data_IF_888792057094
#
_entry.id   IF_888792057094
#
_cell.length_a   1.000
_cell.length_b   1.000
_cell.length_c   1.000
_cell.angle_alpha   90.00
_cell.angle_beta   90.00
_cell.angle_gamma   90.00
#
_symmetry.space_group_name_H-M   'P 1'
#
loop_
_entity.id
_entity.type
_entity.pdbx_description
1 polymer ?
#
# COMPACT_ATOMS: atom_id res chain seq x y z
N UNK A 1 35.72 -1.87 -17.83
CA UNK A 1 36.17 0.15 -17.72
C UNK A 1 34.93 -0.61 -16.46
N UNK A 2 35.27 -0.47 -14.98
CA UNK A 2 34.19 -0.58 -13.94
C UNK A 2 34.00 0.25 -13.16
N UNK A 3 32.87 0.59 -13.42
CA UNK A 3 32.37 2.43 -12.79
C UNK A 3 32.20 2.06 -11.44
N UNK A 4 33.13 2.77 -10.31
CA UNK A 4 33.10 2.80 -8.88
C UNK A 4 32.78 4.23 -8.83
N UNK A 5 31.47 3.96 -8.67
CA UNK A 5 30.89 5.83 -8.36
C UNK A 5 30.55 5.34 -6.66
N UNK A 6 31.34 6.35 -5.83
CA UNK A 6 30.68 6.68 -4.42
C UNK A 6 29.94 7.54 -4.13
N UNK A 7 28.93 7.29 -4.53
CA UNK A 7 27.70 7.99 -3.88
C UNK A 7 27.61 8.15 -2.72
N UNK A 8 28.49 9.10 -2.14
CA UNK A 8 28.15 10.04 -0.88
C UNK A 8 27.30 11.14 -1.01
N UNK A 9 26.46 11.41 -1.11
CA UNK A 9 25.56 12.21 -0.43
C UNK A 9 24.01 11.71 -0.23
N UNK A 10 23.07 12.15 0.87
CA UNK A 10 21.94 11.64 0.92
C UNK A 10 21.05 13.07 -0.01
N UNK A 11 21.86 13.99 -0.23
CA UNK A 11 21.14 15.27 -0.91
C UNK A 11 20.64 14.56 -2.37
N UNK A 12 21.72 14.09 -2.83
CA UNK A 12 21.82 14.02 -4.76
C UNK A 12 21.12 12.70 -4.70
N UNK A 13 20.68 11.17 -3.91
CA UNK A 13 19.49 10.60 -4.18
C UNK A 13 18.63 11.16 -4.12
N UNK A 14 18.39 12.17 -3.21
CA UNK A 14 16.97 12.70 -3.22
C UNK A 14 16.83 13.49 -4.46
N UNK A 15 17.23 13.72 -4.48
CA UNK A 15 17.27 15.15 -6.37
C UNK A 15 16.95 13.89 -7.09
N UNK A 16 17.95 12.82 -7.35
CA UNK A 16 17.56 11.88 -8.24
C UNK A 16 15.74 11.60 -8.00
N UNK A 17 15.73 11.13 -6.87
CA UNK A 17 13.84 10.64 -6.34
C UNK A 17 12.93 11.36 -6.77
N UNK A 18 13.28 12.80 -6.65
CA UNK A 18 12.36 14.23 -7.57
C UNK A 18 12.48 13.87 -8.41
N UNK A 19 13.03 13.67 -9.01
CA UNK A 19 12.63 13.78 -11.17
C UNK A 19 12.18 12.17 -11.20
N UNK A 20 11.70 11.27 -10.32
CA UNK A 20 10.75 10.63 -10.42
C UNK A 20 9.21 10.29 -9.53
N UNK A 21 8.69 11.90 -9.40
CA UNK A 21 7.44 12.40 -8.97
C UNK A 21 6.75 12.58 -10.27
N UNK A 22 6.96 12.83 -11.21
CA UNK A 22 6.18 13.08 -12.52
C UNK A 22 5.65 11.70 -12.83
N UNK A 23 6.86 10.52 -13.08
CA UNK A 23 6.43 9.16 -13.43
C UNK A 23 5.00 8.62 -12.87
N UNK A 24 5.37 8.46 -11.11
CA UNK A 24 4.57 8.40 -9.76
C UNK A 24 3.94 8.67 -10.32
N UNK A 25 2.87 10.05 -10.52
CA UNK A 25 1.89 10.88 -10.32
C UNK A 25 1.31 10.61 -11.92
N UNK A 26 1.83 10.26 -13.24
CA UNK A 26 1.26 9.32 -14.06
C UNK A 26 1.50 8.01 -13.99
N UNK A 27 1.55 6.94 -13.18
CA UNK A 27 1.61 6.04 -13.27
C UNK A 27 0.17 5.92 -12.06
N UNK A 28 0.21 6.66 -11.15
CA UNK A 28 -0.90 7.17 -10.40
C UNK A 28 -2.64 7.35 -10.94
N UNK A 29 -2.24 7.95 -12.12
CA UNK A 29 -3.78 8.38 -13.15
C UNK A 29 -3.94 7.90 -14.35
N UNK A 30 -2.75 6.68 -14.88
CA UNK A 30 -2.72 6.06 -15.93
C UNK A 30 -4.39 5.29 -15.62
N UNK A 31 -5.42 5.29 -16.82
CA UNK A 31 -6.43 4.13 -17.21
C UNK A 31 -6.53 2.70 -16.47
N UNK A 32 -7.05 1.89 -16.02
CA UNK A 32 -7.14 0.76 -15.54
C UNK A 32 -8.40 0.02 -16.93
N UNK A 33 -8.04 -1.32 -17.22
CA UNK A 33 -8.86 -1.77 -17.07
C UNK A 33 -10.61 -1.82 -17.01
N UNK A 34 -11.64 -2.29 -17.98
CA UNK A 34 -13.03 -1.86 -17.38
C UNK A 34 -13.32 -3.16 -16.15
N UNK A 35 -12.91 -3.99 -16.05
CA UNK A 35 -13.08 -5.28 -14.97
C UNK A 35 -11.69 -6.42 -15.16
N UNK A 36 -11.82 -6.37 -13.28
CA UNK A 36 -10.77 -7.19 -12.93
C UNK A 36 -11.26 -8.45 -12.29
N UNK A 37 -10.82 -9.71 -12.40
CA UNK A 37 -11.01 -10.79 -11.78
C UNK A 37 -11.18 -10.82 -10.34
N UNK A 38 -9.75 -10.40 -9.79
CA UNK A 38 -9.31 -9.94 -8.19
C UNK A 38 -9.40 -9.08 -7.77
N UNK A 39 -9.52 -8.24 -6.89
CA UNK A 39 -8.59 -7.17 -6.31
C UNK A 39 -8.43 -7.48 -5.00
N UNK A 40 -7.07 -7.38 -4.41
CA UNK A 40 -6.99 -7.30 -3.14
C UNK A 40 -6.51 -6.13 -2.72
N UNK A 41 -6.89 -6.07 -1.46
CA UNK A 41 -6.68 -4.14 -0.57
C UNK A 41 -5.95 -4.77 0.33
N UNK A 42 -4.54 -4.45 0.71
CA UNK A 42 -3.98 -4.78 1.98
C UNK A 42 -2.68 -3.39 2.66
N UNK A 43 -2.59 -3.49 3.53
CA UNK A 43 -2.11 -1.94 4.36
C UNK A 43 -0.62 -2.76 4.92
N UNK A 44 0.05 -1.75 4.33
CA UNK A 44 1.54 -1.88 4.88
C UNK A 44 1.72 -1.04 5.86
N UNK A 45 2.35 -1.08 6.92
CA UNK A 45 2.74 0.12 8.36
C UNK A 45 3.91 0.29 8.59
N UNK A 46 4.16 1.47 8.71
CA UNK A 46 5.68 2.39 9.00
C UNK A 46 5.70 3.44 9.84
N UNK A 47 6.64 3.15 10.66
CA UNK A 47 7.14 4.50 11.16
C UNK A 47 8.35 5.30 10.90
N UNK A 48 7.77 6.63 10.56
CA UNK A 48 7.83 7.68 10.04
C UNK A 48 8.54 8.71 11.39
N UNK A 49 9.70 9.31 11.40
CA UNK A 49 9.94 10.55 12.09
C UNK A 49 9.58 11.39 11.06
N UNK A 50 8.71 12.76 11.72
CA UNK A 50 7.99 14.02 11.72
C UNK A 50 8.36 15.06 12.62
N UNK A 51 9.59 15.85 12.48
CA UNK A 51 9.24 17.06 13.25
C UNK A 51 9.66 16.82 14.71
N UNK A 52 10.22 15.38 14.95
CA UNK A 52 11.16 15.10 16.21
C UNK A 52 9.91 14.20 16.81
N UNK A 53 8.98 14.16 16.05
CA UNK A 53 8.25 12.71 16.98
C UNK A 53 7.84 11.53 15.80
N UNK A 54 7.95 9.92 16.35
CA UNK A 54 7.65 9.06 15.35
C UNK A 54 6.05 8.90 15.67
N UNK A 55 5.43 9.43 13.99
CA UNK A 55 4.31 9.05 13.40
C UNK A 55 4.38 7.67 12.78
N UNK A 56 3.06 7.17 12.79
CA UNK A 56 2.94 5.18 12.06
C UNK A 56 2.11 6.01 10.77
N UNK A 57 2.49 5.59 9.51
CA UNK A 57 1.69 5.76 8.62
C UNK A 57 1.24 4.49 8.24
N UNK A 58 0.07 4.39 7.63
CA UNK A 58 -0.22 3.38 6.96
C UNK A 58 0.22 3.52 5.74
N UNK A 59 0.47 2.45 4.77
CA UNK A 59 0.28 2.49 3.15
C UNK A 59 -0.71 1.57 2.70
N UNK A 60 -2.25 1.84 2.02
CA UNK A 60 -3.02 0.81 1.53
C UNK A 60 -2.79 0.86 0.15
N UNK A 61 -2.56 -0.48 -0.45
CA UNK A 61 -2.03 -0.80 -1.80
C UNK A 61 -3.46 -1.43 -2.12
N UNK A 62 -3.94 -1.33 -3.52
CA UNK A 62 -5.02 -2.37 -4.22
C UNK A 62 -4.01 -2.94 -5.23
N UNK A 63 -4.14 -3.76 -5.55
CA UNK A 63 -3.76 -5.18 -6.46
C UNK A 63 -4.71 -6.13 -6.96
N UNK A 64 -4.86 -5.54 -8.29
CA UNK A 64 -5.43 -6.31 -9.37
C UNK A 64 -4.88 -7.33 -10.16
N UNK A 65 -6.44 -8.46 -10.34
CA UNK A 65 -5.48 -9.38 -10.73
C UNK A 65 -6.72 -9.19 -12.59
N UNK A 66 -6.29 -9.20 -13.35
CA UNK A 66 -7.19 -8.72 -14.76
C UNK A 66 -7.33 -9.99 -15.24
N UNK A 67 -8.20 -9.97 -16.14
CA UNK A 67 -8.97 -11.35 -16.62
C UNK A 67 -7.95 -12.33 -17.48
N UNK A 68 -6.59 -11.72 -17.92
CA UNK A 68 -5.91 -12.84 -18.35
C UNK A 68 -4.88 -13.27 -17.17
N UNK A 69 -5.03 -13.79 -15.91
CA UNK A 69 -4.57 -13.95 -14.74
C UNK A 69 -3.68 -12.29 -14.82
N UNK A 70 -3.02 -11.45 -14.88
CA UNK A 70 -2.01 -10.72 -14.75
C UNK A 70 -2.03 -10.29 -13.54
N UNK A 71 -1.17 -9.91 -12.82
CA UNK A 71 -1.18 -9.09 -11.31
C UNK A 71 -0.40 -7.74 -11.42
N UNK A 72 -1.34 -6.89 -11.18
CA UNK A 72 -0.64 -5.77 -11.28
C UNK A 72 -1.31 -4.70 -10.18
N UNK A 73 -0.46 -3.85 -9.81
CA UNK A 73 -0.78 -2.63 -8.49
C UNK A 73 -1.81 -1.71 -9.31
N UNK A 74 -2.51 -1.39 -8.62
CA UNK A 74 -3.49 -0.83 -9.59
C UNK A 74 -3.40 0.78 -8.88
N UNK A 75 -3.15 1.04 -7.70
CA UNK A 75 -2.96 2.21 -7.07
C UNK A 75 -1.98 2.04 -5.03
N UNK A 76 -1.63 2.43 -5.20
CA UNK A 76 -1.02 3.01 -3.45
C UNK A 76 -1.47 4.14 -2.93
N UNK A 77 -1.97 4.24 -1.27
CA UNK A 77 -2.53 5.47 -0.81
C UNK A 77 -2.06 5.29 0.65
N UNK A 78 -0.90 6.41 0.97
CA UNK A 78 -0.75 7.03 2.10
C UNK A 78 -1.36 7.77 3.25
N UNK A 79 -1.83 7.62 4.50
CA UNK A 79 -2.88 7.56 5.17
C UNK A 79 -2.51 7.62 7.03
N UNK A 80 -2.87 8.32 7.90
CA UNK A 80 -2.80 7.84 9.05
C UNK A 80 -3.61 7.16 9.78
N UNK A 81 -5.09 7.71 9.31
CA UNK A 81 -6.18 7.05 9.87
C UNK A 81 -7.21 6.01 8.74
N UNK A 82 -7.97 5.20 8.98
CA UNK A 82 -8.66 4.84 8.29
C UNK A 82 -10.11 5.24 8.38
N UNK A 83 -10.81 5.25 7.79
CA UNK A 83 -12.60 5.39 7.59
C UNK A 83 -13.22 5.35 6.67
N UNK A 84 -14.36 4.49 6.78
CA UNK A 84 -15.11 4.06 5.34
C UNK A 84 -15.66 4.98 4.81
N UNK A 85 -15.00 6.16 4.91
CA UNK A 85 -15.12 7.62 3.91
C UNK A 85 -13.72 7.42 2.84
N UNK A 86 -12.59 6.98 3.30
CA UNK A 86 -11.69 6.48 2.74
C UNK A 86 -11.72 5.66 1.35
N UNK A 87 -12.41 4.42 2.09
CA UNK A 87 -12.70 3.28 1.41
C UNK A 87 -13.43 3.27 -0.30
N UNK A 88 -14.70 4.33 0.21
CA UNK A 88 -15.52 4.90 -0.53
C UNK A 88 -14.29 5.59 -1.42
N UNK A 89 -13.93 6.67 -0.82
CA UNK A 89 -12.93 7.48 -2.11
C UNK A 89 -11.84 6.92 -2.71
N UNK A 90 -11.44 5.31 -2.29
CA UNK A 90 -10.36 4.67 -3.19
C UNK A 90 -10.94 3.67 -3.95
N UNK A 91 -12.44 3.56 -3.77
CA UNK A 91 -13.55 2.81 -5.09
C UNK A 91 -13.66 4.18 -5.93
N UNK A 92 -14.06 4.97 -5.91
CA UNK A 92 -14.52 5.86 -6.70
C UNK A 92 -13.00 6.25 -6.93
N UNK A 93 -12.74 6.51 -6.72
CA UNK A 93 -10.77 7.16 -7.84
C UNK A 93 -10.62 5.73 -8.81
N UNK A 94 -10.70 4.52 -8.50
CA UNK A 94 -10.89 3.49 -9.46
C UNK A 94 -11.83 3.48 -10.49
N UNK A 95 -13.18 3.84 -10.11
CA UNK A 95 -13.88 4.06 -10.97
C UNK A 95 -13.97 5.01 -12.05
N UNK A 96 -13.37 6.25 -11.35
CA UNK A 96 -12.94 7.63 -12.18
C UNK A 96 -11.61 7.06 -13.10
N UNK A 97 -10.94 6.00 -13.03
CA UNK A 97 -9.75 5.75 -14.12
C UNK A 97 -9.99 4.62 -15.20
N UNK A 98 -11.63 4.18 -15.42
CA UNK A 98 -12.39 3.35 -16.11
C UNK A 98 -12.66 1.89 -15.65
N UNK A 99 -12.23 1.42 -14.26
CA UNK A 99 -13.01 0.53 -13.21
C UNK A 99 -14.23 0.15 -13.41
N UNK A 100 -15.04 -0.29 -14.21
CA UNK A 100 -16.76 -0.46 -13.97
C UNK A 100 -16.68 -1.63 -12.88
N UNK A 101 -16.32 -3.15 -13.09
CA UNK A 101 -16.55 -4.17 -12.18
C UNK A 101 -15.67 -4.78 -11.54
N UNK A 102 -15.50 -5.35 -10.55
CA UNK A 102 -14.80 -6.77 -9.69
C UNK A 102 -15.16 -7.65 -9.09
N UNK A 103 -14.79 -8.80 -10.14
CA UNK A 103 -16.06 -9.81 -9.63
C UNK A 103 -15.44 -10.23 -8.14
N UNK A 104 -14.39 -10.48 -7.90
CA UNK A 104 -13.96 -11.25 -5.96
C UNK A 104 -12.78 -9.68 -5.96
N UNK A 105 -13.71 -8.94 -4.45
CA UNK A 105 -12.74 -8.17 -3.74
C UNK A 105 -12.15 -8.80 -2.41
N UNK A 106 -11.53 -8.76 -2.24
CA UNK A 106 -10.26 -9.66 -0.79
C UNK A 106 -9.64 -8.74 0.01
N UNK A 107 -10.25 -8.01 0.81
CA UNK A 107 -9.41 -6.90 2.11
C UNK A 107 -9.13 -8.33 3.27
N UNK A 108 -7.79 -7.80 3.44
CA UNK A 108 -7.64 -8.36 4.96
C UNK A 108 -8.48 -7.75 6.28
N UNK A 109 -8.52 -8.13 6.90
CA UNK A 109 -9.39 -7.67 8.00
C UNK A 109 -8.92 -6.42 8.64
N UNK A 110 -9.32 -5.47 8.65
CA UNK A 110 -9.11 -4.22 9.99
C UNK A 110 -8.51 -4.01 10.82
N UNK A 111 -8.26 -5.61 11.42
CA UNK A 111 -7.57 -5.91 12.36
C UNK A 111 -5.64 -5.19 12.29
N UNK A 112 -4.95 -5.43 11.28
CA UNK A 112 -4.18 -4.56 10.93
C UNK A 112 -3.80 -3.15 11.28
N UNK A 113 -4.64 -2.83 10.77
CA UNK A 113 -4.64 -1.36 10.67
C UNK A 113 -4.91 -0.72 12.19
N UNK A 114 -6.05 -1.39 12.66
CA UNK A 114 -6.15 -1.17 14.67
C UNK A 114 -5.20 -1.60 15.00
N UNK A 115 -4.11 -2.93 14.56
CA UNK A 115 -2.58 -2.80 15.62
C UNK A 115 -1.66 -1.53 15.15
N UNK A 116 -1.52 -1.14 13.78
CA UNK A 116 -1.07 -0.05 13.34
C UNK A 116 -1.32 1.32 14.48
N UNK A 117 -2.30 1.49 14.32
CA UNK A 117 -3.19 2.29 15.16
C UNK A 117 -3.04 2.32 16.74
N UNK A 118 -3.05 1.25 17.26
CA UNK A 118 -3.14 1.24 18.68
C UNK A 118 -1.52 1.18 19.49
N UNK A 119 -0.21 1.69 18.55
CA UNK A 119 0.63 2.22 18.95
C UNK A 119 1.70 0.68 19.78
N UNK A 120 1.06 0.04 18.75
CA UNK A 120 2.14 -1.50 18.74
C UNK A 120 3.62 -1.45 19.07
N UNK A 121 3.67 -1.09 20.38
CA UNK A 121 4.64 -2.19 20.67
C UNK A 121 4.42 -2.87 21.76
N UNK A 122 5.09 -4.01 21.43
CA UNK A 122 4.94 -5.39 22.08
C UNK A 122 5.26 -5.39 23.28
N UNK A 123 4.95 -5.68 24.64
CA UNK A 123 5.66 -5.58 25.78
C UNK A 123 7.28 -6.27 25.70
N UNK A 124 7.34 -7.13 25.06
CA UNK A 124 8.80 -7.51 24.43
C UNK A 124 9.71 -5.84 23.76
N UNK A 125 9.36 -5.52 23.55
CA UNK A 125 10.49 -4.18 22.83
C UNK A 125 11.18 -4.87 21.28
N UNK A 126 10.85 -6.13 20.56
CA UNK A 126 11.66 -6.23 19.07
C UNK A 126 10.91 -5.77 17.77
N UNK A 127 11.32 -4.67 17.01
CA UNK A 127 11.33 -4.40 16.12
C UNK A 127 11.22 -5.45 14.50
N UNK A 128 10.39 -5.98 14.73
CA UNK A 128 10.14 -7.26 13.25
C UNK A 128 10.32 -8.44 13.63
N UNK A 129 10.20 -9.01 13.60
CA UNK A 129 9.73 -10.69 13.45
C UNK A 129 8.06 -11.54 14.38
N UNK A 130 7.15 -11.21 13.67
CA UNK A 130 6.80 -12.30 13.78
C UNK A 130 5.61 -13.47 13.15
N UNK A 131 6.04 -14.36 12.28
CA UNK A 131 5.10 -15.26 11.21
C UNK A 131 3.82 -15.67 11.55
N UNK A 132 2.89 -15.83 11.16
CA UNK A 132 1.77 -16.46 11.99
C UNK A 132 2.02 -18.06 12.36
N UNK A 133 1.64 -18.38 13.35
CA UNK A 133 0.86 -19.50 13.73
C UNK A 133 -0.41 -18.88 13.42
N UNK A 134 -1.30 -19.96 12.57
CA UNK A 134 -2.69 -20.56 12.73
C UNK A 134 -3.38 -19.79 11.72
N UNK A 135 -2.71 -20.47 10.22
CA UNK A 135 -3.90 -20.86 9.67
C UNK A 135 -5.00 -21.58 9.81
N UNK A 136 -6.16 -21.12 10.83
CA UNK A 136 -7.34 -21.43 10.87
C UNK A 136 -8.89 -20.38 10.47
N UNK A 137 -8.75 -19.68 9.81
CA UNK A 137 -9.99 -19.60 9.18
C UNK A 137 -10.20 -19.86 7.72
N UNK A 138 -10.33 -21.57 7.51
CA UNK A 138 -11.38 -22.20 6.60
C UNK A 138 -12.89 -21.51 7.09
N UNK A 139 -13.80 -20.99 5.77
CA UNK A 139 -15.29 -20.96 6.17
C UNK A 139 -15.49 -19.88 6.59
N UNK A 140 -16.33 -19.29 5.84
CA UNK A 140 -17.67 -19.14 5.45
C UNK A 140 -18.05 -17.78 4.69
N UNK A 141 -18.79 -17.82 3.79
CA UNK A 141 -19.48 -16.77 2.59
C UNK A 141 -18.72 -15.60 2.16
#
# INVERSE_FOLDING_TARGET
MTYRVSLFQDITISRITDKILPLVKEWQSRPLESVYAVVFMDVICYHVRSEGQIIKKAVYIAIGINMEGTREVLRMWIKENESAKFWLSVLNSLKNRGLEDILIACVDGLKQISWCNRGGISEDGDPAVHNPPDTQFDQVL
#
